data_IF_208940897041
#
_entry.id   IF_208940897041
#
_cell.length_a   1.000
_cell.length_b   1.000
_cell.length_c   1.000
_cell.angle_alpha   90.00
_cell.angle_beta   90.00
_cell.angle_gamma   90.00
#
_symmetry.space_group_name_H-M   'P 1'
#
loop_
_entity.id
_entity.type
_entity.pdbx_description
1 polymer ?
#
# COMPACT_ATOMS: atom_id res chain seq x y z
N UNK A 1 4.15 10.09 -21.29
CA UNK A 1 4.08 9.94 -19.72
C UNK A 1 4.15 8.80 -19.09
N UNK A 2 3.67 8.28 -19.18
CA UNK A 2 3.88 6.17 -18.60
C UNK A 2 4.85 6.01 -18.97
N UNK A 3 5.39 5.47 -19.82
CA UNK A 3 6.60 5.13 -20.39
C UNK A 3 7.71 5.27 -19.36
N UNK A 4 7.84 6.80 -19.13
CA UNK A 4 9.22 7.42 -18.57
C UNK A 4 8.78 7.19 -17.33
N UNK A 5 8.08 7.16 -16.76
CA UNK A 5 7.41 6.80 -15.31
C UNK A 5 7.88 5.28 -15.03
N UNK A 6 7.57 4.54 -15.25
CA UNK A 6 7.79 3.01 -15.54
C UNK A 6 8.96 2.51 -15.80
N UNK A 7 10.01 3.72 -16.42
CA UNK A 7 11.48 3.28 -17.03
C UNK A 7 11.94 3.56 -15.72
N UNK A 8 11.69 4.60 -15.44
CA UNK A 8 12.20 5.74 -13.93
C UNK A 8 12.27 4.68 -12.84
N UNK A 9 11.09 4.63 -11.97
CA UNK A 9 10.44 3.39 -10.97
C UNK A 9 11.73 2.35 -11.22
N UNK A 10 11.51 1.69 -12.75
CA UNK A 10 12.01 0.44 -12.68
C UNK A 10 13.82 0.46 -12.83
N UNK A 11 14.08 1.52 -12.60
CA UNK A 11 15.86 1.99 -12.35
C UNK A 11 16.36 2.47 -11.22
N UNK A 12 14.90 2.96 -10.33
CA UNK A 12 15.54 3.40 -9.26
C UNK A 12 15.09 2.29 -8.40
N UNK A 13 13.94 1.45 -7.89
CA UNK A 13 13.47 0.53 -7.22
C UNK A 13 15.14 -0.23 -6.57
N UNK A 14 15.56 -0.92 -7.45
CA UNK A 14 16.74 -1.46 -6.73
C UNK A 14 17.34 -1.02 -5.96
N UNK A 15 17.26 0.60 -5.83
CA UNK A 15 18.16 1.20 -4.74
C UNK A 15 17.37 1.73 -3.95
N UNK A 16 15.89 1.43 -3.32
CA UNK A 16 15.19 1.96 -2.84
C UNK A 16 15.30 0.73 -1.50
N UNK A 17 13.94 1.31 -0.27
CA UNK A 17 13.68 0.09 0.35
C UNK A 17 12.43 -0.31 0.01
N UNK A 18 12.24 -1.72 0.15
CA UNK A 18 10.72 -2.40 -0.51
C UNK A 18 9.30 -1.65 0.40
N UNK A 19 9.42 -0.64 0.30
CA UNK A 19 8.23 0.25 1.34
C UNK A 19 7.81 1.81 0.47
N UNK A 20 6.89 2.19 0.42
CA UNK A 20 6.07 3.42 0.08
C UNK A 20 5.40 3.71 1.24
N UNK A 21 5.24 4.95 0.45
CA UNK A 21 4.43 6.18 1.63
C UNK A 21 2.74 6.20 1.07
N UNK A 22 2.40 5.75 2.01
CA UNK A 22 0.86 5.55 1.59
C UNK A 22 0.09 6.77 0.99
N UNK A 23 0.61 8.40 1.23
CA UNK A 23 -0.07 9.41 0.31
C UNK A 23 0.79 9.39 -0.92
N UNK A 24 1.79 8.48 -1.15
CA UNK A 24 1.71 8.86 -2.79
C UNK A 24 1.21 7.69 -3.59
N UNK A 25 0.12 7.48 -3.55
CA UNK A 25 -0.38 6.01 -4.29
C UNK A 25 -0.28 6.10 -5.76
N UNK A 26 0.23 5.12 -6.58
CA UNK A 26 0.45 4.93 -7.65
C UNK A 26 -0.27 3.56 -8.03
N UNK A 27 -1.01 3.22 -9.37
CA UNK A 27 -1.31 1.89 -9.51
C UNK A 27 -0.76 0.78 -9.86
N UNK A 28 0.79 1.12 -10.10
CA UNK A 28 2.04 0.07 -10.65
C UNK A 28 2.86 -0.64 -9.28
N UNK A 29 1.98 -0.26 -7.44
CA UNK A 29 2.85 -0.58 -6.54
C UNK A 29 2.35 -2.13 -6.16
N UNK A 30 3.76 -2.80 -6.03
CA UNK A 30 2.97 -4.63 -6.44
C UNK A 30 2.85 -4.70 -4.52
N UNK A 31 2.16 -5.71 -4.04
CA UNK A 31 1.65 -5.87 -2.36
C UNK A 31 1.99 -4.53 -1.66
N UNK A 32 1.15 -3.51 -2.78
CA UNK A 32 0.81 -1.99 -2.38
C UNK A 32 0.69 -1.82 -0.26
N UNK A 33 -0.44 -2.82 0.43
CA UNK A 33 -0.27 -2.87 1.83
C UNK A 33 0.82 -3.16 1.99
N UNK A 34 1.66 -4.31 1.81
CA UNK A 34 3.20 -5.02 2.66
C UNK A 34 4.08 -3.54 2.36
N UNK A 35 3.83 -2.96 1.23
CA UNK A 35 4.43 -1.89 1.23
C UNK A 35 4.57 -0.77 1.97
N UNK A 36 2.78 -0.13 2.06
CA UNK A 36 3.00 0.85 2.88
C UNK A 36 2.71 0.55 4.37
N UNK A 37 2.60 -0.77 4.90
CA UNK A 37 2.45 -0.73 6.56
C UNK A 37 3.14 -1.58 6.96
N UNK A 38 4.11 -2.49 6.18
CA UNK A 38 5.26 -3.56 6.69
C UNK A 38 3.99 -4.77 7.94
N UNK A 39 5.03 -4.58 8.87
CA UNK A 39 4.74 -5.37 9.83
C UNK A 39 3.86 -4.81 10.75
N UNK A 40 2.90 -3.68 10.43
CA UNK A 40 2.00 -2.96 10.98
C UNK A 40 0.94 -3.40 10.87
N UNK A 41 0.74 -3.94 9.39
CA UNK A 41 -0.30 -4.13 8.28
C UNK A 41 -1.40 -5.39 9.51
N UNK A 42 -0.69 -6.62 10.47
CA UNK A 42 -1.78 -7.04 11.13
C UNK A 42 -2.16 -6.29 12.50
N UNK A 43 -1.49 -5.82 12.89
CA UNK A 43 -2.21 -4.95 13.80
C UNK A 43 -3.21 -3.70 13.10
N UNK A 44 -2.82 -2.97 12.38
CA UNK A 44 -4.04 -2.09 11.55
C UNK A 44 -5.57 -3.07 10.99
N UNK A 45 -5.42 -4.17 10.87
CA UNK A 45 -5.91 -5.04 10.54
C UNK A 45 -6.86 -5.46 11.91
N UNK A 46 -6.60 -5.79 12.53
CA UNK A 46 -7.12 -5.71 13.72
C UNK A 46 -8.02 -4.59 14.47
N UNK A 47 -7.21 -3.61 13.98
CA UNK A 47 -7.89 -1.96 14.53
C UNK A 47 -9.10 -1.84 13.66
N UNK A 48 -9.11 -2.36 12.45
CA UNK A 48 -9.89 -1.95 11.19
C UNK A 48 -11.19 -2.72 11.67
N UNK A 49 -11.22 -3.89 12.12
CA UNK A 49 -11.94 -4.97 12.28
C UNK A 49 -13.18 -4.69 13.61
N UNK A 50 -12.00 -3.81 14.42
CA UNK A 50 -12.85 -3.71 15.87
C UNK A 50 -13.76 -1.96 15.92
N UNK A 51 -13.43 -1.60 14.46
CA UNK A 51 -14.05 -0.32 14.37
C UNK A 51 -14.61 -0.06 13.15
N UNK A 52 -14.30 -0.81 12.37
CA UNK A 52 -15.49 -1.01 10.87
C UNK A 52 -15.44 -2.52 10.06
N UNK A 53 -16.11 -3.10 11.11
CA UNK A 53 -16.34 -4.87 11.33
C UNK A 53 -17.11 -5.09 9.99
N UNK A 54 -18.09 -4.36 9.20
CA UNK A 54 -18.68 -4.56 8.50
C UNK A 54 -18.10 -3.78 6.75
N UNK A 55 -16.86 -3.39 7.17
CA UNK A 55 -15.43 -2.69 6.00
C UNK A 55 -16.50 -1.31 5.51
N UNK A 56 -17.28 -0.94 5.68
CA UNK A 56 -17.93 0.54 5.10
C UNK A 56 -17.04 1.71 4.52
N UNK A 57 -15.83 1.81 5.17
CA UNK A 57 -14.70 2.64 4.69
C UNK A 57 -13.76 2.29 3.96
N UNK A 58 -14.15 1.80 2.43
CA UNK A 58 -13.24 0.97 1.57
C UNK A 58 -12.94 1.32 0.40
N UNK A 59 -11.86 1.10 0.07
CA UNK A 59 -11.08 2.10 -1.06
C UNK A 59 -9.61 1.26 -1.83
N UNK A 60 -9.13 1.53 -2.55
CA UNK A 60 -8.66 0.86 -3.21
C UNK A 60 -6.81 0.40 -1.85
N UNK A 61 -6.78 1.62 -1.28
CA UNK A 61 -5.74 1.39 -0.61
C UNK A 61 -6.40 0.65 0.80
N UNK A 62 -7.40 0.73 1.26
CA UNK A 62 -8.18 0.53 2.17
C UNK A 62 -7.39 -0.74 3.02
N UNK A 63 -6.66 -0.74 4.22
CA UNK A 63 -6.61 -2.34 5.27
C UNK A 63 -8.25 -3.08 5.20
N UNK A 64 -7.95 -3.96 5.13
CA UNK A 64 -8.47 -5.21 5.41
C UNK A 64 -9.28 -5.45 6.77
N UNK A 65 -10.41 -6.36 6.23
CA UNK A 65 -11.03 -6.76 7.48
C UNK A 65 -10.93 -8.61 7.78
N UNK A 66 -10.13 -8.91 7.49
CA UNK A 66 -9.83 -10.30 7.15
C UNK A 66 -10.01 -10.75 5.80
#
# INVERSE_FOLDING_TARGET
>A
MQGWFSDTLRFITPHCQPSAFQNWPYRGLPDALTQYYGSNLPRLTQVKKAYDPNNLFRYEQSVPVG
#
